data_IF_874657486269
#
_entry.id   IF_874657486269
#
_cell.length_a   1.000
_cell.length_b   1.000
_cell.length_c   1.000
_cell.angle_alpha   90.00
_cell.angle_beta   90.00
_cell.angle_gamma   90.00
#
_symmetry.space_group_name_H-M   'P 1'
#
loop_
_entity.id
_entity.type
_entity.pdbx_description
1 polymer ?
#
# COMPACT_ATOMS: atom_id res chain seq x y z
N UNK A 1 4.48 -32.56 -20.62
CA UNK A 1 3.61 -31.45 -20.44
C UNK A 1 2.68 -31.53 -19.05
N UNK A 2 3.62 -30.59 -18.63
CA UNK A 2 2.71 -30.45 -17.13
C UNK A 2 1.67 -29.22 -17.37
N UNK A 3 0.42 -29.54 -17.03
CA UNK A 3 -0.60 -28.63 -16.77
C UNK A 3 -0.42 -28.18 -15.49
N UNK A 4 -0.23 -26.81 -15.30
CA UNK A 4 0.26 -26.19 -14.43
C UNK A 4 -1.26 -25.48 -14.03
N UNK A 5 -2.28 -26.04 -13.77
CA UNK A 5 -3.37 -26.13 -13.21
C UNK A 5 -3.48 -24.97 -11.75
N UNK A 6 -3.08 -24.13 -11.34
CA UNK A 6 -3.50 -24.13 -10.44
C UNK A 6 -4.66 -23.49 -9.84
N UNK A 7 -5.33 -23.94 -8.93
CA UNK A 7 -7.12 -24.10 -7.93
C UNK A 7 -7.93 -22.31 -7.85
N UNK A 8 -8.31 -22.24 -8.44
CA UNK A 8 -9.07 -20.55 -8.19
C UNK A 8 -9.41 -21.29 -6.65
N UNK A 9 -8.68 -20.20 -6.01
CA UNK A 9 -8.77 -20.21 -4.11
C UNK A 9 -9.81 -18.87 -4.01
N UNK A 10 -10.39 -19.32 -2.85
CA UNK A 10 -11.32 -18.18 -2.08
C UNK A 10 -10.82 -17.29 -1.61
N UNK A 11 -11.32 -15.75 -1.76
CA UNK A 11 -10.68 -14.37 -0.93
C UNK A 11 -10.42 -15.13 0.58
N UNK A 12 -11.64 -15.64 0.76
CA UNK A 12 -11.82 -16.09 2.64
C UNK A 12 -11.02 -17.16 2.80
N UNK A 13 -10.63 -17.92 1.89
CA UNK A 13 -9.79 -19.36 2.38
C UNK A 13 -8.23 -18.60 1.81
N UNK A 14 -7.93 -17.53 1.32
CA UNK A 14 -6.57 -16.83 1.16
C UNK A 14 -6.13 -16.17 2.21
N UNK A 15 -7.25 -15.32 2.84
CA UNK A 15 -7.11 -14.96 4.33
C UNK A 15 -6.91 -15.44 5.52
N UNK A 16 -7.47 -16.81 5.56
CA UNK A 16 -7.45 -17.73 6.59
C UNK A 16 -6.12 -18.73 6.69
N UNK A 17 -5.35 -18.08 5.20
CA UNK A 17 -3.48 -18.67 5.49
C UNK A 17 -2.87 -17.81 6.16
N UNK A 18 -3.44 -16.56 6.65
CA UNK A 18 -2.23 -15.74 7.27
C UNK A 18 -2.78 -15.56 8.51
N UNK A 19 -1.89 -14.53 9.09
CA UNK A 19 -1.97 -15.09 10.51
C UNK A 19 -2.27 -13.52 10.73
N UNK A 20 -2.10 -12.54 10.03
CA UNK A 20 -2.23 -10.91 10.02
C UNK A 20 -2.28 -10.29 8.66
N UNK A 21 -3.42 -9.31 8.55
CA UNK A 21 -3.77 -8.50 7.64
C UNK A 21 -3.00 -7.25 7.78
N UNK A 22 -2.18 -6.70 6.46
CA UNK A 22 -1.72 -5.44 6.17
C UNK A 22 -2.03 -4.53 5.74
N UNK A 23 -3.38 -4.02 6.02
CA UNK A 23 -4.47 -3.63 4.89
C UNK A 23 -4.79 -2.17 4.65
N UNK A 24 -4.18 -1.12 3.32
CA UNK A 24 -4.68 0.12 2.57
C UNK A 24 -5.89 0.12 2.98
N UNK A 25 -6.37 1.33 2.74
CA UNK A 25 -7.64 2.32 3.29
C UNK A 25 -8.15 2.60 1.58
N UNK A 26 -7.97 3.39 1.09
CA UNK A 26 -8.66 4.20 0.27
C UNK A 26 -8.41 3.08 -1.39
N UNK A 27 -9.68 2.52 -1.76
CA UNK A 27 -10.27 1.57 -2.56
C UNK A 27 -9.84 -0.02 -2.38
N UNK A 28 -9.40 0.15 -1.25
CA UNK A 28 -9.56 -1.55 -0.33
C UNK A 28 -10.32 -1.36 0.86
N UNK A 29 -10.48 -1.01 1.90
CA UNK A 29 -11.36 -0.74 2.74
C UNK A 29 -13.16 0.54 2.73
N UNK A 30 -12.39 1.54 2.09
CA UNK A 30 -13.60 2.40 2.02
C UNK A 30 -13.26 2.87 0.28
N UNK A 31 -13.93 3.66 -0.22
CA UNK A 31 -14.13 4.68 -1.32
C UNK A 31 -14.69 5.73 -1.08
N UNK A 32 -14.44 6.89 -0.66
CA UNK A 32 -14.83 8.34 -0.38
C UNK A 32 -15.60 8.46 0.74
N UNK A 33 -16.72 8.67 1.22
CA UNK A 33 -17.25 8.62 1.91
C UNK A 33 -18.05 7.12 2.69
N UNK A 34 -18.14 5.50 1.65
CA UNK A 34 -18.70 4.46 2.00
C UNK A 34 -17.82 3.36 2.02
N UNK A 35 -17.81 2.56 3.06
CA UNK A 35 -17.51 1.38 2.93
C UNK A 35 -16.98 0.17 1.31
N UNK A 36 -16.05 -0.30 1.14
CA UNK A 36 -16.42 -0.68 -0.25
C UNK A 36 -17.03 -2.44 0.33
N UNK A 37 -17.98 -2.80 -0.77
CA UNK A 37 -18.37 -3.94 -0.65
C UNK A 37 -17.61 -5.53 -0.66
N UNK A 38 -17.71 -5.53 0.60
CA UNK A 38 -17.07 -7.28 0.90
C UNK A 38 -15.94 -6.75 2.24
N UNK A 39 -15.54 -5.76 2.18
CA UNK A 39 -14.60 -5.26 3.32
C UNK A 39 -14.70 -5.81 5.09
N UNK A 40 -15.92 -5.10 5.05
CA UNK A 40 -16.02 -5.77 6.89
C UNK A 40 -16.24 -7.28 6.58
N UNK A 41 -16.97 -7.68 5.90
CA UNK A 41 -17.28 -9.68 6.29
C UNK A 41 -15.63 -9.83 5.59
N UNK A 42 -14.86 -9.79 4.87
CA UNK A 42 -13.39 -9.79 4.82
C UNK A 42 -12.72 -10.01 6.17
N UNK A 43 -12.90 -8.51 6.53
CA UNK A 43 -11.67 -8.41 7.74
C UNK A 43 -12.27 -8.38 8.77
N UNK A 44 -13.72 -9.03 9.28
CA UNK A 44 -14.34 -9.02 10.40
C UNK A 44 -13.44 -10.35 11.43
N UNK A 45 -13.17 -9.98 12.57
CA UNK A 45 -12.01 -11.03 13.15
C UNK A 45 -11.17 -11.44 13.07
N UNK A 46 -10.82 -10.77 12.13
CA UNK A 46 -9.04 -10.78 11.88
C UNK A 46 -8.45 -9.91 12.39
N UNK A 47 -7.05 -10.41 12.94
CA UNK A 47 -5.76 -9.22 13.35
C UNK A 47 -5.55 -9.05 11.84
N UNK A 48 -5.63 -7.04 12.10
CA UNK A 48 -5.57 -6.49 11.18
C UNK A 48 -4.58 -5.08 11.55
N UNK A 49 -3.79 -4.59 10.50
CA UNK A 49 -3.21 -3.03 10.74
C UNK A 49 -3.51 -2.30 9.81
N UNK A 50 -4.37 -1.27 9.65
CA UNK A 50 -4.75 -0.41 8.40
C UNK A 50 -3.10 0.36 7.74
N UNK A 51 -2.78 0.21 7.27
CA UNK A 51 -2.02 0.82 6.96
C UNK A 51 -2.15 2.08 6.01
N UNK A 52 -1.68 3.22 5.90
CA UNK A 52 -2.08 4.30 4.91
C UNK A 52 -0.92 5.74 4.90
N UNK A 53 -0.95 6.03 3.43
CA UNK A 53 0.30 6.98 3.04
C UNK A 53 -0.37 8.15 3.67
N UNK A 54 -1.50 8.46 3.76
CA UNK A 54 -1.95 9.25 4.95
C UNK A 54 -1.23 10.05 6.14
N UNK A 55 -0.33 11.13 5.68
CA UNK A 55 0.21 11.52 6.81
C UNK A 55 -0.61 12.90 7.74
N UNK A 56 -1.58 13.35 7.05
CA UNK A 56 -1.87 14.60 7.41
C UNK A 56 -3.38 14.05 8.70
N UNK A 57 -3.46 12.82 8.56
CA UNK A 57 -4.81 12.45 10.34
C UNK A 57 -3.40 11.67 11.20
N UNK A 58 -4.09 11.94 12.44
CA UNK A 58 -3.81 11.32 13.13
C UNK A 58 -4.34 9.79 13.24
N UNK A 59 -3.61 8.70 13.78
CA UNK A 59 -4.54 7.27 13.74
C UNK A 59 -5.60 6.98 14.35
N UNK A 60 -5.89 7.95 15.43
CA UNK A 60 -7.34 8.16 15.88
C UNK A 60 -8.29 8.96 15.34
N UNK A 61 -7.90 9.88 13.94
CA UNK A 61 -9.13 10.40 13.26
C UNK A 61 -9.25 9.04 12.13
N UNK A 62 -7.87 8.59 12.19
CA UNK A 62 -8.07 7.52 11.16
C UNK A 62 -9.74 6.09 11.57
N UNK A 63 -8.90 6.07 12.45
CA UNK A 63 -10.15 4.66 13.54
C UNK A 63 -11.44 5.36 13.81
N UNK A 64 -11.69 6.83 14.37
CA UNK A 64 -13.10 7.47 14.20
C UNK A 64 -13.86 7.41 12.90
N UNK A 65 -12.69 7.73 11.72
CA UNK A 65 -13.26 7.33 10.76
C UNK A 65 -13.94 6.23 9.72
N UNK A 66 -12.99 5.08 10.51
CA UNK A 66 -13.13 3.58 10.20
C UNK A 66 -14.65 2.91 11.24
N UNK A 67 -14.41 3.32 12.12
CA UNK A 67 -15.74 3.14 13.19
C UNK A 67 -17.14 3.85 12.61
N UNK A 68 -16.96 5.09 11.86
CA UNK A 68 -18.64 5.41 11.36
C UNK A 68 -18.66 4.70 10.12
N UNK A 69 -17.86 3.90 9.20
CA UNK A 69 -18.09 2.92 8.52
C UNK A 69 -18.31 1.38 8.75
N UNK A 70 -18.29 2.06 10.54
CA UNK A 70 -18.85 0.04 10.75
C UNK A 70 -17.90 -1.04 10.81
N UNK A 71 -16.82 -0.53 10.74
CA UNK A 71 -15.71 -1.44 11.21
C UNK A 71 -14.80 -1.13 12.76
N UNK A 72 -15.09 -1.80 13.16
CA UNK A 72 -14.10 -2.09 15.03
C UNK A 72 -12.54 -1.86 14.68
N UNK A 73 -12.37 -0.78 14.87
CA UNK A 73 -10.79 -0.52 14.78
C UNK A 73 -10.65 0.48 15.95
N UNK A 74 -9.56 0.09 16.69
CA UNK A 74 -9.03 1.23 17.74
C UNK A 74 -8.11 1.73 16.74
N UNK A 75 -7.00 2.77 17.29
CA UNK A 75 -6.21 3.52 16.86
C UNK A 75 -4.81 3.01 17.09
N UNK A 76 -4.97 1.93 17.46
CA UNK A 76 -3.48 1.04 17.93
C UNK A 76 -3.68 0.01 16.73
N UNK A 77 -4.94 -0.17 15.94
CA UNK A 77 -4.77 -1.18 14.42
C UNK A 77 -4.59 -0.53 13.39
N UNK A 78 -4.18 0.82 13.51
CA UNK A 78 -4.05 2.25 12.61
C UNK A 78 -2.45 2.55 12.42
N UNK A 79 -1.46 2.32 11.37
CA UNK A 79 -0.20 2.63 11.00
C UNK A 79 -0.31 3.58 10.14
N UNK A 80 -0.17 4.72 10.17
CA UNK A 80 0.01 6.28 9.56
C UNK A 80 1.42 6.00 8.48
N UNK A 81 1.84 6.68 7.73
CA UNK A 81 3.34 6.97 6.98
C UNK A 81 3.87 7.98 7.62
N UNK A 82 3.23 8.74 8.64
CA UNK A 82 3.70 10.05 9.64
C UNK A 82 4.45 9.22 10.80
N UNK A 83 3.55 7.71 11.60
CA UNK A 83 4.36 7.30 12.53
C UNK A 83 5.46 6.33 11.72
N UNK A 84 5.33 5.76 10.54
CA UNK A 84 6.52 5.05 10.45
C UNK A 84 7.46 5.75 9.71
N UNK A 85 7.45 7.27 9.33
CA UNK A 85 8.69 8.15 9.33
C UNK A 85 9.64 7.93 10.51
N UNK A 86 8.79 8.50 11.70
CA UNK A 86 9.16 8.34 12.89
C UNK A 86 9.93 7.26 13.41
N UNK A 87 9.60 6.24 13.27
CA UNK A 87 10.28 5.17 13.46
C UNK A 87 11.28 4.58 12.64
N UNK A 88 11.54 4.71 10.91
CA UNK A 88 12.29 5.03 10.61
C UNK A 88 13.53 5.84 10.87
N UNK A 89 13.20 7.20 10.88
CA UNK A 89 13.99 8.40 11.50
C UNK A 89 14.74 7.40 12.79
N UNK A 90 14.40 7.32 13.59
CA UNK A 90 15.02 6.32 14.71
C UNK A 90 15.99 5.56 14.73
N UNK A 91 15.18 5.03 13.74
CA UNK A 91 16.06 3.38 13.51
C UNK A 91 17.63 4.13 12.90
N UNK A 92 17.36 4.89 12.05
CA UNK A 92 18.68 5.91 10.93
C UNK A 92 19.54 6.42 11.69
N UNK A 93 19.10 6.96 12.71
CA UNK A 93 20.14 7.51 14.13
C UNK A 93 20.41 6.18 14.84
N UNK A 94 19.77 5.95 15.21
CA UNK A 94 20.72 4.96 16.10
C UNK A 94 21.48 3.95 15.85
N UNK A 95 21.69 3.90 14.46
CA UNK A 95 22.51 3.17 13.39
C UNK A 95 24.14 4.19 12.97
N UNK A 96 23.75 5.53 13.23
CA UNK A 96 24.78 6.36 12.53
C UNK A 96 25.36 6.83 13.68
N UNK A 97 25.98 6.98 14.66
CA UNK A 97 26.88 6.38 15.74
C UNK A 97 26.44 6.18 17.32
N UNK A 98 27.64 5.82 18.05
CA UNK A 98 27.80 5.73 19.38
C UNK A 98 27.28 7.15 20.06
N UNK A 99 26.17 7.60 19.52
CA UNK A 99 26.06 8.74 20.70
C UNK A 99 25.73 8.36 22.05
N UNK A 100 26.16 9.12 23.03
CA UNK A 100 26.17 8.64 24.43
C UNK A 100 24.57 8.70 25.33
N UNK A 101 24.33 8.13 25.54
CA UNK A 101 23.26 7.22 26.12
C UNK A 101 22.23 8.74 26.65
N UNK A 102 21.06 9.11 26.47
CA UNK A 102 20.72 10.51 27.34
C UNK A 102 20.13 12.01 26.25
N UNK A 103 20.54 11.75 25.19
CA UNK A 103 20.27 13.24 24.49
C UNK A 103 19.25 13.29 23.86
N UNK A 104 17.92 13.48 23.73
CA UNK A 104 17.12 12.90 22.76
C UNK A 104 17.44 13.59 21.42
N UNK A 105 16.98 12.84 20.52
CA UNK A 105 17.16 13.67 19.02
C UNK A 105 16.38 14.63 18.72
N UNK A 106 16.69 15.78 17.98
CA UNK A 106 15.90 16.34 17.79
C UNK A 106 15.18 16.58 16.34
N UNK A 107 14.07 16.70 15.96
CA UNK A 107 13.45 16.66 14.73
C UNK A 107 12.91 18.27 13.92
N UNK A 108 13.30 18.43 13.34
CA UNK A 108 12.44 19.64 12.07
C UNK A 108 11.12 18.97 11.28
N UNK A 109 10.00 19.09 11.63
CA UNK A 109 8.96 18.47 11.05
C UNK A 109 8.01 19.62 10.24
N UNK A 110 8.03 18.93 8.73
CA UNK A 110 7.06 19.83 7.96
C UNK A 110 5.97 18.75 8.28
N UNK A 111 4.78 19.06 7.92
CA UNK A 111 3.76 18.34 8.06
C UNK A 111 2.21 18.94 8.95
N UNK A 112 1.65 18.21 8.98
CA UNK A 112 0.57 18.61 9.98
C UNK A 112 0.64 18.40 11.12
N UNK A 113 0.10 19.39 12.67
CA UNK A 113 -0.03 19.31 13.93
C UNK A 113 -0.04 17.98 14.47
N UNK A 114 -0.48 17.05 13.70
CA UNK A 114 -0.68 15.51 14.30
C UNK A 114 0.72 14.93 14.13
N UNK A 115 1.50 15.08 12.89
CA UNK A 115 2.80 14.62 12.80
C UNK A 115 3.94 15.42 14.11
N UNK A 116 4.08 16.79 14.15
CA UNK A 116 4.94 17.26 15.29
C UNK A 116 4.08 16.24 16.63
N UNK A 117 2.78 15.87 16.92
CA UNK A 117 2.72 14.95 18.11
C UNK A 117 3.44 14.06 17.90
N UNK A 118 3.24 13.34 16.73
CA UNK A 118 3.67 11.82 16.48
C UNK A 118 4.91 11.73 16.97
N UNK A 119 5.98 12.44 16.56
CA UNK A 119 7.76 12.63 16.51
C UNK A 119 7.85 12.94 18.11
N UNK A 120 6.85 13.85 18.51
CA UNK A 120 6.96 13.88 20.15
C UNK A 120 6.91 12.62 20.96
N UNK A 121 5.97 12.07 20.32
CA UNK A 121 5.46 11.14 21.03
C UNK A 121 6.37 9.25 20.93
N UNK A 122 7.34 9.90 19.67
CA UNK A 122 8.08 8.85 19.44
C UNK A 122 9.23 9.10 19.97
N UNK A 123 9.63 10.24 20.84
CA UNK A 123 10.93 10.67 21.62
C UNK A 123 11.59 11.53 21.36
N UNK A 124 11.21 12.36 19.88
CA UNK A 124 12.05 13.28 19.30
C UNK A 124 11.54 15.02 20.29
N UNK A 125 12.97 15.38 20.31
CA UNK A 125 12.86 16.91 21.13
C UNK A 125 12.32 17.91 19.62
N UNK A 126 11.05 18.50 19.15
CA UNK A 126 10.73 18.68 17.85
C UNK A 126 11.33 20.39 17.92
N UNK A 127 11.86 20.90 16.81
CA UNK A 127 12.56 22.05 17.27
C UNK A 127 11.69 23.17 16.05
N UNK A 128 11.56 24.19 15.89
CA UNK A 128 11.29 25.20 14.75
C UNK A 128 12.04 25.77 13.71
N UNK A 129 12.94 25.81 14.02
CA UNK A 129 14.13 26.23 13.32
C UNK A 129 15.43 25.39 12.89
N UNK A 130 16.01 25.63 11.48
CA UNK A 130 17.52 25.00 11.38
C UNK A 130 18.88 25.58 12.12
N UNK A 131 17.94 26.91 12.80
CA UNK A 131 19.60 27.15 13.60
C UNK A 131 19.54 26.18 14.56
N UNK A 132 18.69 25.67 15.32
CA UNK A 132 18.83 24.98 16.20
C UNK A 132 19.07 23.27 15.74
N UNK A 133 20.00 22.84 15.12
CA UNK A 133 20.59 22.22 14.35
C UNK A 133 19.66 20.71 14.87
N UNK A 134 18.70 20.77 13.94
CA UNK A 134 17.97 19.28 13.70
C UNK A 134 18.92 17.89 13.29
N UNK A 135 18.83 17.10 14.38
CA UNK A 135 19.40 15.36 13.56
C UNK A 135 18.41 15.24 12.51
N UNK A 136 16.93 15.37 12.50
CA UNK A 136 16.54 15.24 11.37
C UNK A 136 15.45 15.94 10.75
N UNK A 137 15.02 16.03 9.55
CA UNK A 137 14.05 16.47 9.16
C UNK A 137 13.00 15.17 8.56
N UNK A 138 11.84 15.68 9.27
CA UNK A 138 10.41 14.78 8.70
C UNK A 138 9.71 15.44 7.83
N UNK A 139 9.59 15.27 6.64
CA UNK A 139 8.50 15.83 5.95
C UNK A 139 7.17 14.97 5.58
N UNK A 140 5.85 15.26 5.97
CA UNK A 140 4.48 14.72 5.47
C UNK A 140 3.47 16.06 5.13
N UNK A 141 2.64 15.82 4.39
CA UNK A 141 1.81 16.80 4.38
C UNK A 141 0.93 17.29 4.88
N UNK A 142 0.82 18.53 4.87
CA UNK A 142 -0.21 19.61 4.86
C UNK A 142 -0.49 20.84 3.52
N UNK A 143 -1.56 20.89 4.24
CA UNK A 143 -2.48 22.08 3.42
C UNK A 143 -1.85 23.94 3.89
N UNK A 144 -1.00 23.56 5.23
CA UNK A 144 -0.66 24.73 5.58
C UNK A 144 1.05 24.96 5.62
N UNK A 145 1.44 23.84 4.73
CA UNK A 145 2.93 23.67 4.32
C UNK A 145 3.41 24.99 3.60
N UNK A 146 4.49 25.71 3.37
CA UNK A 146 4.95 27.00 2.79
C UNK A 146 5.96 26.85 2.71
N UNK A 147 6.52 28.28 1.89
CA UNK A 147 8.08 27.93 1.31
C UNK A 147 8.54 28.63 2.60
N UNK A 148 8.52 29.27 3.58
CA UNK A 148 9.07 29.21 5.00
C UNK A 148 9.50 28.18 5.70
N UNK A 149 8.45 27.11 5.79
CA UNK A 149 8.76 26.00 6.59
C UNK A 149 9.79 24.83 5.30
N UNK A 150 9.95 24.83 4.08
CA UNK A 150 10.82 24.12 3.30
C UNK A 150 11.83 25.08 3.17
N UNK A 151 12.42 25.99 3.21
CA UNK A 151 13.33 26.59 3.45
C UNK A 151 13.95 26.24 4.11
N UNK A 152 13.49 26.13 5.97
CA UNK A 152 14.11 25.73 6.89
C UNK A 152 14.09 24.42 7.22
N UNK A 153 13.64 23.19 6.13
CA UNK A 153 13.66 21.86 5.84
C UNK A 153 15.29 21.34 5.10
N UNK A 154 15.14 22.63 4.42
CA UNK A 154 16.10 22.75 3.25
C UNK A 154 17.59 23.59 3.76
N UNK A 155 18.04 23.99 4.74
CA UNK A 155 18.78 24.71 5.58
C UNK A 155 19.28 23.37 6.68
N UNK A 156 18.30 22.70 7.09
CA UNK A 156 18.25 22.06 7.68
C UNK A 156 19.35 20.39 7.19
N UNK A 157 18.66 20.31 6.44
CA UNK A 157 19.45 18.69 5.43
C UNK A 157 20.43 19.78 4.78
N UNK A 158 20.80 20.30 4.47
CA UNK A 158 22.56 21.09 4.10
C UNK A 158 23.12 21.19 5.18
N UNK A 159 23.02 21.29 6.66
CA UNK A 159 23.62 21.09 7.66
C UNK A 159 24.08 19.87 7.88
N UNK A 160 23.35 18.80 7.41
CA UNK A 160 23.74 17.39 7.70
C UNK A 160 22.45 16.48 8.34
N UNK A 161 21.40 17.16 8.83
CA UNK A 161 19.97 16.41 8.96
C UNK A 161 19.83 15.61 8.14
N UNK A 162 19.47 13.99 8.85
CA UNK A 162 18.98 12.79 7.91
C UNK A 162 17.73 13.38 7.15
N UNK A 163 17.43 13.02 6.39
CA UNK A 163 15.99 13.79 5.84
C UNK A 163 15.26 12.42 5.61
N UNK A 164 14.03 12.46 6.05
CA UNK A 164 13.04 11.09 6.22
C UNK A 164 11.44 11.62 5.62
N UNK A 165 10.89 11.34 4.59
CA UNK A 165 9.64 11.62 3.80
C UNK A 165 8.60 10.65 4.56
N UNK A 166 7.38 10.94 5.03
CA UNK A 166 6.14 10.00 5.29
C UNK A 166 5.86 9.34 4.12
N UNK A 167 5.99 10.11 2.76
CA UNK A 167 5.72 9.11 1.17
C UNK A 167 6.15 10.38 0.53
N UNK A 168 6.29 9.79 -0.65
CA UNK A 168 6.37 10.58 -2.11
C UNK A 168 5.27 10.45 -3.09
N UNK A 169 3.83 10.15 -2.57
CA UNK A 169 2.94 10.33 -3.24
C UNK A 169 3.40 11.95 -3.96
N UNK A 170 3.02 12.36 -5.06
CA UNK A 170 3.53 13.63 -6.13
C UNK A 170 2.02 14.43 -5.91
N UNK A 171 0.86 13.38 -5.97
CA UNK A 171 -0.85 14.09 -5.57
C UNK A 171 -1.08 13.64 -5.60
N UNK A 172 -2.70 14.18 -4.70
CA UNK A 172 -3.43 13.99 -3.53
C UNK A 172 -4.83 14.08 -4.38
N UNK A 173 -5.55 13.00 -4.70
CA UNK A 173 -6.78 12.62 -4.87
C UNK A 173 -8.06 13.68 -3.83
N UNK A 174 -8.99 14.37 -5.01
CA UNK A 174 -10.00 15.20 -4.14
C UNK A 174 -10.88 15.31 -5.08
N UNK A 175 -12.18 15.83 -4.40
CA UNK A 175 -13.18 16.30 -5.44
C UNK A 175 -12.94 17.11 -6.38
N UNK A 176 -11.91 17.84 -6.57
CA UNK A 176 -11.47 19.02 -7.81
C UNK A 176 -10.96 18.09 -8.26
N UNK A 177 -10.25 17.04 -8.55
CA UNK A 177 -9.03 16.69 -9.13
C UNK A 177 -8.33 16.52 -8.12
N UNK A 178 -6.68 15.90 -8.90
CA UNK A 178 -5.51 15.59 -8.44
C UNK A 178 -4.97 16.88 -7.85
N UNK A 179 -4.53 16.96 -6.50
CA UNK A 179 -4.07 18.46 -6.18
C UNK A 179 -2.08 17.94 -5.88
N UNK A 180 -2.22 18.92 -5.10
CA UNK A 180 -0.21 18.82 -4.90
C UNK A 180 -0.08 17.83 -3.81
N UNK A 181 0.48 16.66 -4.27
CA UNK A 181 1.19 15.56 -2.79
C UNK A 181 2.27 16.24 -2.25
N UNK A 182 2.50 15.14 -1.26
CA UNK A 182 3.89 14.95 -0.37
C UNK A 182 5.16 15.08 -0.73
N UNK A 183 4.85 14.34 -1.75
CA UNK A 183 6.10 14.20 -3.02
C UNK A 183 6.64 15.32 -3.57
N UNK A 184 5.49 15.85 -3.87
CA UNK A 184 6.05 17.22 -4.97
C UNK A 184 6.62 18.27 -4.12
N UNK A 185 5.87 18.09 -2.53
CA UNK A 185 6.42 19.21 -2.00
C UNK A 185 7.93 19.19 -1.21
N UNK A 186 8.28 17.81 -1.01
CA UNK A 186 9.25 17.06 -1.03
C UNK A 186 10.32 16.84 -2.27
N UNK A 187 9.71 17.24 -3.40
CA UNK A 187 10.90 17.11 -4.97
C UNK A 187 11.32 18.81 -4.65
N UNK A 188 10.77 19.98 -4.55
CA UNK A 188 10.66 21.27 -4.37
C UNK A 188 12.25 21.07 -2.97
N UNK A 189 12.60 20.30 -1.72
CA UNK A 189 13.65 20.24 -1.40
C UNK A 189 14.65 19.64 -1.80
N UNK A 190 14.45 18.51 -2.25
CA UNK A 190 15.15 17.63 -3.39
C UNK A 190 16.07 18.53 -4.35
N UNK A 191 15.28 19.27 -4.52
CA UNK A 191 15.74 20.09 -5.94
C UNK A 191 17.02 21.56 -5.75
N UNK A 192 16.95 21.73 -4.21
CA UNK A 192 17.20 22.72 -3.53
C UNK A 192 18.59 22.17 -2.81
N UNK A 193 18.61 21.14 -2.19
CA UNK A 193 19.31 20.18 -1.46
C UNK A 193 20.39 19.43 -2.20
N UNK A 194 20.00 18.82 -3.23
CA UNK A 194 20.46 17.81 -4.32
C UNK A 194 20.55 16.33 -3.21
N UNK A 195 19.69 16.52 -2.23
CA UNK A 195 19.52 15.03 -1.18
C UNK A 195 18.21 14.41 -0.99
N UNK A 196 18.21 13.06 -1.48
CA UNK A 196 17.42 12.65 -1.96
C UNK A 196 16.60 12.11 0.02
N UNK A 197 15.42 11.93 -0.04
CA UNK A 197 14.87 11.58 1.33
C UNK A 197 15.13 10.13 1.38
N UNK A 198 15.35 9.32 2.63
CA UNK A 198 14.31 7.92 2.93
C UNK A 198 13.07 8.51 2.69
N UNK A 199 12.22 7.24 1.96
CA UNK A 199 10.83 6.83 2.15
C UNK A 199 10.46 6.47 3.22
N UNK A 200 9.28 6.26 4.14
CA UNK A 200 9.21 5.64 5.00
C UNK A 200 7.87 4.73 4.36
N UNK A 201 6.87 5.83 3.72
CA UNK A 201 5.33 5.01 2.84
C UNK A 201 6.01 4.30 1.67
N UNK A 202 4.59 3.42 1.73
CA UNK A 202 4.51 3.17 0.76
C UNK A 202 4.63 3.35 -0.91
N UNK A 203 5.87 2.51 -1.79
CA UNK A 203 6.24 1.26 -2.38
C UNK A 203 7.10 1.23 -1.35
N UNK A 204 7.68 1.71 -0.30
CA UNK A 204 8.72 1.34 0.86
C UNK A 204 8.64 0.00 1.85
N UNK A 205 9.06 -0.93 2.02
CA UNK A 205 8.73 -1.98 2.72
C UNK A 205 8.84 -1.60 4.22
N UNK A 206 8.94 -0.34 4.79
CA UNK A 206 9.50 0.19 5.72
C UNK A 206 7.90 -0.09 7.20
N UNK A 207 6.90 0.16 6.10
CA UNK A 207 5.28 0.25 6.68
C UNK A 207 5.48 -0.94 7.07
N UNK A 208 5.00 -1.94 5.94
CA UNK A 208 4.75 -3.30 6.19
C UNK A 208 5.68 -3.62 7.16
N UNK A 209 7.08 -3.73 7.52
CA UNK A 209 7.79 -3.63 8.61
C UNK A 209 7.59 -3.68 9.92
N UNK A 210 6.93 -2.42 10.09
CA UNK A 210 6.35 -1.97 11.17
C UNK A 210 4.72 -2.72 11.90
N UNK A 211 3.90 -2.67 10.83
CA UNK A 211 2.95 -3.54 10.80
C UNK A 211 2.92 -4.43 10.98
N UNK A 212 3.81 -5.83 11.22
CA UNK A 212 3.82 -7.00 11.34
C UNK A 212 4.32 -7.21 12.62
N UNK A 213 5.10 -6.50 12.64
CA UNK A 213 5.72 -6.40 14.32
C UNK A 213 4.77 -5.79 14.98
N UNK A 214 4.33 -5.07 14.97
CA UNK A 214 3.17 -4.76 15.78
C UNK A 214 2.31 -5.81 16.25
N UNK A 215 1.63 -6.86 15.49
CA UNK A 215 1.09 -7.50 15.95
C UNK A 215 1.43 -9.32 16.18
N UNK A 216 3.56 -8.92 15.98
CA UNK A 216 3.63 -10.03 16.28
C UNK A 216 3.85 -11.45 14.97
N UNK A 217 3.46 -10.74 14.03
CA UNK A 217 3.00 -11.40 12.53
C UNK A 217 4.06 -12.31 12.19
N UNK A 218 4.10 -13.95 11.98
CA UNK A 218 5.12 -14.25 11.02
C UNK A 218 4.52 -14.97 9.61
N UNK A 219 3.30 -14.99 9.79
CA UNK A 219 2.89 -14.79 7.82
C UNK A 219 1.80 -13.67 7.72
N UNK A 220 2.24 -12.87 7.96
CA UNK A 220 1.43 -11.07 7.02
C UNK A 220 1.15 -11.17 5.75
N UNK A 221 -0.16 -10.69 5.16
CA UNK A 221 -0.39 -10.73 4.19
C UNK A 221 -0.88 -9.21 3.98
N UNK A 222 -0.10 -8.74 2.86
CA UNK A 222 -0.44 -7.30 2.43
C UNK A 222 -1.47 -6.88 1.32
N UNK A 223 -2.31 -6.35 1.80
CA UNK A 223 -3.16 -6.00 0.67
C UNK A 223 -4.15 -4.55 0.50
N UNK A 224 -4.02 -4.92 -0.83
CA UNK A 224 -3.92 -3.61 -1.39
C UNK A 224 -5.07 -3.38 -2.70
N UNK A 225 -5.24 -2.29 -3.15
CA UNK A 225 -5.79 -2.35 -4.68
C UNK A 225 -4.58 -1.23 -5.59
N UNK A 226 -3.44 -1.53 -5.15
CA UNK A 226 -2.56 -0.69 -5.95
C UNK A 226 -1.10 -0.89 -6.29
N UNK A 227 -1.12 -1.55 -7.63
CA UNK A 227 0.07 -2.36 -7.84
C UNK A 227 1.65 -2.00 -7.44
N UNK A 228 1.54 0.24 -7.50
CA UNK A 228 2.68 0.57 -7.82
C UNK A 228 3.01 0.73 -6.39
N UNK A 229 2.21 0.71 -5.23
CA UNK A 229 2.35 1.17 -3.93
C UNK A 229 1.96 -0.08 -2.88
N UNK A 230 1.03 -0.52 -2.64
CA UNK A 230 0.58 -1.74 -1.87
C UNK A 230 1.18 -2.90 -2.25
N UNK A 231 1.39 -3.40 -3.40
CA UNK A 231 1.12 -4.97 -3.74
C UNK A 231 3.22 -4.71 -3.61
N UNK A 232 3.68 -3.46 -4.82
CA UNK A 232 5.15 -3.06 -4.58
C UNK A 232 5.71 -3.33 -3.63
N UNK A 233 5.30 -2.69 -2.46
CA UNK A 233 5.11 -2.73 -1.24
C UNK A 233 5.13 -3.61 0.11
N UNK A 234 4.43 -4.54 -0.66
CA UNK A 234 4.11 -6.10 0.53
C UNK A 234 5.35 -7.03 -0.36
N UNK A 235 5.58 -6.87 -1.37
CA UNK A 235 6.44 -7.37 -2.39
C UNK A 235 8.37 -7.36 -2.09
N UNK A 236 8.48 -5.59 -1.75
CA UNK A 236 9.90 -5.55 -1.17
C UNK A 236 9.70 -5.57 0.16
N UNK A 237 8.82 -5.64 1.03
CA UNK A 237 8.88 -6.10 2.76
C UNK A 237 9.15 -7.51 2.36
N UNK A 238 9.09 -8.86 1.60
CA UNK A 238 9.28 -10.06 1.34
C UNK A 238 8.21 -11.00 1.96
N UNK A 239 6.47 -9.92 1.70
CA UNK A 239 5.66 -11.00 2.06
C UNK A 239 4.78 -10.73 1.05
N UNK A 240 3.68 -11.86 1.34
CA UNK A 240 2.90 -12.25 0.27
C UNK A 240 1.58 -10.88 0.00
N UNK A 241 1.09 -10.96 -1.37
CA UNK A 241 0.34 -9.65 -1.16
C UNK A 241 -1.11 -10.33 -2.18
N UNK A 242 -1.95 -9.62 -1.75
CA UNK A 242 -2.98 -9.73 -2.34
C UNK A 242 -4.05 -8.57 -3.02
N UNK A 243 -3.58 -8.54 -4.35
CA UNK A 243 -4.90 -6.82 -5.42
C UNK A 243 -5.94 -7.47 -5.05
N UNK A 244 -6.44 -6.05 -4.26
CA UNK A 244 -8.27 -6.67 -4.83
C UNK A 244 -8.43 -5.45 -5.95
N UNK A 245 -9.56 -5.62 -7.17
CA UNK A 245 -10.21 -5.14 -7.70
C UNK A 245 -11.20 -4.21 -7.84
N UNK A 246 -10.68 -3.60 -6.26
CA UNK A 246 -12.39 -2.86 -5.83
C UNK A 246 -11.84 -1.06 -6.23
N UNK A 247 -10.68 -1.01 -6.38
CA UNK A 247 -9.68 0.27 -6.16
C UNK A 247 -8.86 0.95 -7.63
N UNK A 248 -7.64 1.46 -7.60
CA UNK A 248 -7.37 2.01 -8.44
C UNK A 248 -6.96 1.30 -10.11
N UNK A 249 -5.86 -0.49 -9.80
CA UNK A 249 -5.51 -1.33 -10.58
C UNK A 249 -6.62 -2.08 -10.94
N UNK A 250 -6.25 -2.06 -12.35
CA UNK A 250 -7.33 -2.95 -13.51
C UNK A 250 -6.70 -3.83 -13.71
N UNK A 251 -7.53 -4.89 -14.75
CA UNK A 251 -7.51 -6.13 -15.18
C UNK A 251 -6.52 -5.89 -16.02
N UNK A 252 -6.30 -5.28 -17.06
CA UNK A 252 -4.91 -4.84 -17.96
C UNK A 252 -4.08 -4.84 -17.00
N UNK A 253 -3.95 -3.89 -16.25
CA UNK A 253 -2.65 -3.36 -16.10
C UNK A 253 -1.87 -4.65 -14.97
N UNK A 254 -2.72 -5.43 -14.22
CA UNK A 254 -2.62 -6.30 -13.54
C UNK A 254 -1.98 -7.32 -14.59
N UNK A 255 -2.36 -8.11 -15.69
CA UNK A 255 -1.71 -8.82 -16.71
C UNK A 255 -0.72 -8.79 -16.72
N UNK A 256 -0.28 -7.83 -17.21
CA UNK A 256 1.40 -7.03 -17.71
C UNK A 256 2.09 -6.18 -16.66
N UNK A 257 1.62 -6.33 -15.85
CA UNK A 257 2.51 -5.54 -14.41
C UNK A 257 4.37 -6.27 -14.46
N UNK A 258 4.83 -5.32 -13.24
CA UNK A 258 6.16 -6.16 -13.27
C UNK A 258 6.00 -6.39 -11.28
N UNK A 259 4.81 -5.94 -11.14
CA UNK A 259 4.80 -6.34 -9.65
C UNK A 259 3.29 -7.00 -9.72
N UNK A 260 3.85 -8.28 -9.36
CA UNK A 260 2.91 -9.78 -9.56
C UNK A 260 2.54 -9.84 -8.11
N UNK A 261 1.25 -9.70 -7.96
CA UNK A 261 0.57 -9.98 -6.90
C UNK A 261 0.26 -11.56 -6.72
N UNK A 262 0.76 -12.00 -5.29
CA UNK A 262 0.78 -13.85 -4.48
C UNK A 262 -0.96 -13.89 -5.15
N UNK A 263 -1.80 -13.32 -4.70
CA UNK A 263 -3.37 -13.67 -4.78
C UNK A 263 -3.83 -12.26 -5.74
N UNK A 264 -5.31 -12.55 -6.53
CA UNK A 264 -6.05 -11.10 -6.96
C UNK A 264 -7.83 -11.91 -6.72
N UNK A 265 -8.02 -10.68 -6.12
CA UNK A 265 -9.60 -11.02 -6.10
C UNK A 265 -10.62 -9.58 -6.24
N UNK A 266 -11.79 -9.60 -6.68
CA UNK A 266 -12.68 -9.05 -6.42
C UNK A 266 -12.90 -7.76 -5.43
N UNK A 267 -12.76 -8.47 -4.50
CA UNK A 267 -12.77 -8.26 -3.10
C UNK A 267 -12.62 -8.83 -1.74
N UNK A 268 -12.55 -8.56 -0.41
CA UNK A 268 -12.24 -9.30 0.91
C UNK A 268 -13.28 -10.20 0.66
N UNK A 269 -14.13 -10.67 0.03
CA UNK A 269 -15.42 -11.70 0.38
C UNK A 269 -15.89 -12.56 -0.58
N UNK A 270 -15.92 -12.16 -1.61
CA UNK A 270 -16.60 -12.98 -3.06
C UNK A 270 -15.54 -13.79 -3.37
N UNK A 271 -16.21 -14.77 -4.14
CA UNK A 271 -15.37 -15.83 -4.21
C UNK A 271 -16.16 -16.89 -5.36
N UNK A 272 -15.75 -17.19 -6.78
CA UNK A 272 -16.18 -18.71 -6.94
C UNK A 272 -15.05 -19.42 -7.29
N UNK A 273 -15.49 -20.89 -7.03
CA UNK A 273 -14.34 -22.00 -7.39
C UNK A 273 -14.81 -22.40 -8.36
N UNK A 274 -13.75 -23.24 -9.35
CA UNK A 274 -13.48 -24.06 -10.24
C UNK A 274 -12.83 -23.19 -11.31
N UNK A 275 -13.24 -21.90 -11.43
CA UNK A 275 -12.30 -21.11 -12.66
C UNK A 275 -10.63 -21.91 -12.80
N UNK A 276 -9.98 -21.92 -14.09
CA UNK A 276 -8.75 -22.96 -14.48
C UNK A 276 -8.31 -22.19 -15.70
N UNK A 277 -7.26 -22.31 -16.30
CA UNK A 277 -6.79 -22.06 -17.26
C UNK A 277 -5.60 -22.51 -17.71
N UNK A 278 -5.07 -22.89 -18.85
CA UNK A 278 -4.18 -23.44 -19.60
C UNK A 278 -3.74 -22.80 -20.56
N UNK A 279 -2.44 -23.04 -21.07
CA UNK A 279 -1.40 -22.61 -22.49
C UNK A 279 -2.14 -23.02 -22.79
N UNK A 280 -1.86 -23.15 -24.77
CA UNK A 280 -2.38 -23.56 -25.97
C UNK A 280 -1.36 -22.62 -27.08
N UNK A 281 -0.28 -23.28 -27.39
CA UNK A 281 0.37 -22.32 -27.78
C UNK A 281 1.21 -20.61 -27.78
N UNK A 282 0.24 -19.99 -27.87
CA UNK A 282 0.48 -18.56 -28.22
C UNK A 282 -1.04 -18.08 -27.03
N UNK A 283 -1.61 -18.64 -26.88
CA UNK A 283 -3.35 -18.58 -26.15
C UNK A 283 -3.31 -19.21 -25.30
N UNK A 284 -3.79 -18.12 -24.09
CA UNK A 284 -4.51 -18.37 -22.62
C UNK A 284 -5.49 -19.26 -22.86
N UNK A 285 -6.28 -20.35 -22.50
CA UNK A 285 -7.63 -20.72 -22.66
C UNK A 285 -8.00 -20.38 -21.19
N UNK A 286 -8.95 -19.88 -21.11
CA UNK A 286 -9.69 -20.31 -19.87
C UNK A 286 -11.18 -20.46 -19.71
N UNK A 287 -11.40 -21.44 -18.80
CA UNK A 287 -12.46 -21.96 -18.49
C UNK A 287 -13.49 -21.12 -17.40
N UNK A 288 -14.72 -21.17 -17.10
CA UNK A 288 -15.48 -20.85 -15.85
C UNK A 288 -15.46 -22.25 -15.10
N UNK A 289 -15.64 -21.43 -13.78
CA UNK A 289 -16.35 -22.76 -12.66
C UNK A 289 -17.47 -21.86 -12.19
N UNK A 290 -18.25 -22.00 -11.22
CA UNK A 290 -18.89 -21.68 -10.94
C UNK A 290 -19.25 -19.76 -11.61
N UNK A 291 -20.64 -19.64 -11.62
CA UNK A 291 -21.11 -18.53 -11.83
C UNK A 291 -21.34 -17.49 -10.94
N UNK A 292 -21.42 -16.14 -11.08
CA UNK A 292 -21.80 -14.76 -9.98
C UNK A 292 -21.81 -13.59 -10.68
N UNK A 293 -21.80 -12.54 -9.81
CA UNK A 293 -21.17 -11.28 -10.46
C UNK A 293 -20.60 -10.88 -11.18
N UNK A 294 -20.04 -10.16 -12.59
CA UNK A 294 -19.67 -10.33 -13.43
C UNK A 294 -18.35 -9.58 -13.41
N UNK A 295 -17.93 -8.89 -11.89
CA UNK A 295 -16.90 -8.39 -11.32
C UNK A 295 -16.07 -9.34 -10.72
N UNK A 296 -16.92 -10.59 -9.65
CA UNK A 296 -16.31 -11.76 -9.24
C UNK A 296 -15.49 -12.65 -10.51
N UNK A 297 -16.58 -12.97 -11.34
CA UNK A 297 -15.96 -14.50 -12.60
C UNK A 297 -14.95 -13.20 -13.47
N UNK A 298 -14.74 -12.09 -13.61
CA UNK A 298 -13.90 -11.33 -13.95
C UNK A 298 -12.34 -11.21 -13.45
N UNK A 299 -12.59 -11.54 -12.12
CA UNK A 299 -11.56 -11.70 -11.15
C UNK A 299 -11.24 -12.79 -10.88
N UNK A 300 -11.69 -14.08 -11.24
CA UNK A 300 -11.26 -15.28 -11.09
C UNK A 300 -10.47 -15.26 -12.43
N UNK A 301 -11.21 -15.26 -13.44
CA UNK A 301 -10.73 -15.58 -14.67
C UNK A 301 -9.30 -14.98 -14.68
N UNK A 302 -8.85 -13.59 -14.40
CA UNK A 302 -7.92 -12.44 -14.40
C UNK A 302 -6.76 -13.88 -12.91
N UNK A 303 -7.17 -14.24 -11.77
CA UNK A 303 -6.16 -14.70 -10.98
C UNK A 303 -5.78 -16.54 -11.49
N UNK A 304 -6.36 -16.92 -12.40
CA UNK A 304 -6.52 -18.10 -13.22
C UNK A 304 -4.98 -17.61 -14.49
N UNK A 305 -5.51 -16.59 -15.00
CA UNK A 305 -4.86 -16.74 -16.62
C UNK A 305 -3.42 -15.78 -16.34
N UNK A 306 -3.64 -14.76 -15.45
CA UNK A 306 -2.03 -13.86 -15.03
C UNK A 306 -0.90 -14.67 -14.77
N UNK A 307 -0.82 -15.64 -14.00
CA UNK A 307 0.61 -16.77 -13.90
C UNK A 307 0.67 -17.50 -15.04
N UNK A 308 -0.28 -17.87 -16.23
CA UNK A 308 0.56 -17.57 -17.34
C UNK A 308 0.77 -16.94 -18.43
N UNK A 309 0.28 -15.83 -18.45
CA UNK A 309 0.79 -14.78 -18.95
C UNK A 309 2.33 -14.05 -18.64
N UNK A 310 2.39 -14.27 -16.97
CA UNK A 310 3.67 -13.43 -16.07
C UNK A 310 4.51 -14.30 -16.44
N UNK A 311 4.34 -15.96 -16.44
CA UNK A 311 5.73 -16.90 -17.22
C UNK A 311 6.04 -17.06 -18.25
N UNK A 312 5.17 -16.32 -19.23
CA UNK A 312 5.67 -16.04 -20.47
C UNK A 312 6.15 -14.80 -20.70
N UNK A 313 5.55 -13.95 -20.42
CA UNK A 313 6.73 -12.30 -20.54
C UNK A 313 7.77 -12.52 -19.86
N UNK A 314 8.31 -13.47 -18.80
CA UNK A 314 9.53 -13.90 -18.42
C UNK A 314 10.23 -14.53 -19.39
N UNK A 315 10.13 -15.20 -20.37
CA UNK A 315 10.56 -16.03 -21.71
C UNK A 315 10.60 -14.96 -22.64
N UNK A 316 9.94 -14.00 -22.87
CA UNK A 316 9.88 -12.74 -24.12
C UNK A 316 8.95 -13.27 -25.01
N UNK A 317 7.96 -14.07 -24.74
CA UNK A 317 6.35 -14.70 -25.32
C UNK A 317 5.25 -13.64 -24.89
N UNK A 318 4.92 -13.28 -25.68
CA UNK A 318 3.08 -12.88 -25.52
C UNK A 318 2.22 -13.44 -26.17
N UNK A 319 1.20 -13.63 -25.11
CA UNK A 319 0.06 -14.43 -25.33
C UNK A 319 -1.63 -13.68 -25.13
N UNK A 320 -2.22 -14.49 -25.51
CA UNK A 320 -3.71 -13.63 -26.45
C UNK A 320 -4.38 -14.88 -25.11
N UNK A 321 -5.22 -13.87 -24.12
CA UNK A 321 -6.18 -14.14 -23.23
C UNK A 321 -7.90 -14.97 -24.08
N UNK A 322 -8.17 -15.43 -24.12
CA UNK A 322 -9.32 -16.21 -24.85
C UNK A 322 -10.33 -17.04 -23.81
N UNK A 323 -11.70 -16.99 -24.00
CA UNK A 323 -12.18 -17.60 -23.50
C UNK A 323 -12.47 -19.54 -24.30
N UNK A 324 -12.77 -20.33 -23.14
CA UNK A 324 -13.01 -21.48 -24.07
C UNK A 324 -14.40 -21.69 -25.05
N UNK A 325 -14.04 -22.31 -26.09
CA UNK A 325 -15.36 -22.77 -27.05
C UNK A 325 -16.60 -22.65 -26.81
N UNK A 326 -17.30 -21.85 -26.82
CA UNK A 326 -18.56 -22.09 -26.37
C UNK A 326 -19.10 -21.75 -24.72
N UNK A 327 -17.88 -21.35 -24.18
CA UNK A 327 -18.17 -20.79 -22.58
C UNK A 327 -18.24 -19.22 -22.60
N UNK A 328 -19.60 -19.00 -22.54
CA UNK A 328 -20.14 -17.95 -22.26
C UNK A 328 -19.71 -17.54 -20.92
N UNK A 329 -20.13 -18.12 -19.85
CA UNK A 329 -19.26 -17.07 -18.69
C UNK A 329 -17.88 -16.25 -18.62
N UNK A 330 -17.26 -17.51 -19.49
CA UNK A 330 -15.22 -17.06 -19.49
C UNK A 330 -15.66 -15.83 -20.61
N UNK A 331 -16.18 -16.20 -21.17
CA UNK A 331 -16.75 -15.08 -22.56
C UNK A 331 -16.51 -13.36 -21.93
N UNK A 332 -18.13 -13.64 -21.03
CA UNK A 332 -18.70 -12.26 -20.05
C UNK A 332 -17.58 -11.93 -19.41
N UNK A 333 -16.50 -12.28 -18.30
CA UNK A 333 -15.64 -12.54 -17.59
C UNK A 333 -14.56 -11.40 -18.09
N UNK A 334 -14.20 -12.28 -19.22
CA UNK A 334 -13.03 -11.40 -20.15
C UNK A 334 -13.37 -10.10 -20.53
N UNK A 335 -14.58 -10.21 -21.06
CA UNK A 335 -15.16 -8.77 -21.44
C UNK A 335 -15.17 -7.67 -20.81
N UNK A 336 -15.31 -7.95 -19.36
CA UNK A 336 -15.18 -6.88 -18.31
C UNK A 336 -14.15 -6.25 -17.84
N UNK A 337 -12.87 -6.85 -18.44
CA UNK A 337 -11.33 -6.77 -18.07
C UNK A 337 -11.26 -5.15 -18.82
N UNK A 338 -10.88 -4.16 -17.55
CA UNK A 338 -10.97 -2.94 -17.88
C UNK A 338 -8.96 -2.92 -17.54
#
# INVERSE_FOLDING_TARGET
MTSLSSPAATPHRILDRYDALLVDLDGTVFRGGAPVDGARDGLSGRASVYVTNNASRSPQQVAEHLTSLGFEVDAADVLTSAQAACTLAASLLDNSDGSEQGTRSTAYVVGAASFRGLATDAGFRVVDSADERPDVVLHGHSPENNWAMLSEAALAVRAGAVYVASNLDTTLPSERGLLIGNGSLVAAVVSATGVTPHSAGKPGPAMFGVAARQLGAERPLAVGDRLDTDIAGGIAAGMDTLCVLTGVSGHREILHTMWRPTWIAANLRDHLEGWTARQDGDTVIVESGATGGVDVMAAEALAVAAPLVWSADDRGEDLTVVAASGDSAAAEALAAWR
#
